data_IF_858358904220
#
_entry.id   IF_858358904220
#
_cell.length_a   1.000
_cell.length_b   1.000
_cell.length_c   1.000
_cell.angle_alpha   90.00
_cell.angle_beta   90.00
_cell.angle_gamma   90.00
#
_symmetry.space_group_name_H-M   'P 1'
#
loop_
_entity.id
_entity.type
_entity.pdbx_description
1 polymer ?
#
# COMPACT_ATOMS: atom_id res chain seq x y z
N UNK A 1 9.48 13.31 12.21
CA UNK A 1 8.18 14.13 12.04
C UNK A 1 7.66 12.80 10.80
N UNK A 2 9.11 12.48 9.95
CA UNK A 2 8.45 12.07 8.94
C UNK A 2 7.64 10.80 9.05
N UNK A 3 8.24 9.68 9.77
CA UNK A 3 8.06 8.49 10.30
C UNK A 3 6.35 8.73 10.47
N UNK A 4 5.87 9.52 11.62
CA UNK A 4 4.79 9.61 11.93
C UNK A 4 3.79 9.75 11.11
N UNK A 5 4.22 10.52 9.82
CA UNK A 5 3.27 11.10 8.60
C UNK A 5 3.33 9.52 7.97
N UNK A 6 4.08 8.90 7.59
CA UNK A 6 4.32 7.95 6.79
C UNK A 6 3.26 6.95 7.76
N UNK A 7 3.17 6.91 9.59
CA UNK A 7 1.89 6.02 9.64
C UNK A 7 0.64 6.49 9.38
N UNK A 8 0.44 7.74 9.37
CA UNK A 8 -0.74 8.47 9.39
C UNK A 8 -1.37 8.68 8.09
N UNK A 9 -0.52 8.37 6.72
CA UNK A 9 -0.75 8.16 5.84
C UNK A 9 -1.12 6.90 5.09
N UNK A 10 -0.02 5.82 5.72
CA UNK A 10 -0.71 4.54 6.04
C UNK A 10 -1.92 4.11 6.21
N UNK A 11 -2.92 4.63 7.36
CA UNK A 11 -3.81 4.96 7.85
C UNK A 11 -4.92 5.36 7.70
N UNK A 12 -5.22 6.41 6.56
CA UNK A 12 -6.08 7.31 5.97
C UNK A 12 -5.87 6.27 4.82
N UNK A 13 -4.96 6.20 4.06
CA UNK A 13 -4.87 4.84 2.89
C UNK A 13 -5.99 3.51 2.75
N UNK A 14 -5.48 2.86 4.41
CA UNK A 14 -6.06 1.85 4.75
C UNK A 14 -7.90 1.90 4.80
N UNK A 15 -8.13 3.17 5.50
CA UNK A 15 -9.42 3.65 5.56
C UNK A 15 -10.12 4.04 4.83
N UNK A 16 -9.53 4.57 3.66
CA UNK A 16 -10.73 4.88 2.20
C UNK A 16 -10.66 3.59 1.59
N UNK A 17 -9.72 2.74 1.48
CA UNK A 17 -10.03 1.71 0.75
C UNK A 17 -10.84 0.81 1.70
N UNK A 18 -10.80 0.62 2.47
CA UNK A 18 -12.14 -0.45 3.29
C UNK A 18 -13.39 0.59 2.87
N UNK A 19 -13.36 1.75 3.40
CA UNK A 19 -14.67 2.90 2.43
C UNK A 19 -14.99 2.37 1.14
N UNK A 20 -14.21 2.77 0.06
CA UNK A 20 -14.57 2.50 -1.44
C UNK A 20 -14.53 1.28 -1.51
N UNK A 21 -14.19 0.08 -1.02
CA UNK A 21 -13.72 -1.76 -1.12
C UNK A 21 -15.93 -1.57 -0.93
N UNK A 22 -16.13 -0.79 0.18
CA UNK A 22 -17.64 -1.53 1.11
C UNK A 22 -19.06 -0.83 0.00
N UNK A 23 -18.58 0.39 -0.31
CA UNK A 23 -19.56 1.18 -1.09
C UNK A 23 -19.69 0.27 -2.63
N UNK A 24 -18.66 -0.22 -2.80
CA UNK A 24 -17.90 -0.75 -4.78
C UNK A 24 -19.35 -2.17 -4.58
N UNK A 25 -18.82 -3.14 -2.99
CA UNK A 25 -19.67 -4.24 -2.74
C UNK A 25 -21.07 -3.85 -2.99
N UNK A 26 -21.79 -3.07 -2.33
CA UNK A 26 -23.58 -2.91 -3.05
C UNK A 26 -23.42 -1.86 -3.89
N UNK A 27 -23.02 -0.86 -4.57
CA UNK A 27 -23.18 -0.50 -5.85
C UNK A 27 -21.59 -0.17 -6.44
N UNK A 28 -21.55 -0.77 -7.85
CA UNK A 28 -19.84 -0.26 -8.57
C UNK A 28 -20.39 1.25 -9.06
N UNK A 29 -19.52 2.17 -8.56
CA UNK A 29 -19.63 3.68 -8.46
C UNK A 29 -18.35 4.02 -8.75
N UNK A 30 -18.01 5.18 -9.95
CA UNK A 30 -16.65 5.83 -9.60
C UNK A 30 -15.82 6.13 -8.77
N UNK A 31 -16.67 7.04 -8.42
CA UNK A 31 -16.45 7.92 -6.91
C UNK A 31 -15.78 6.32 -5.53
N UNK A 32 -16.50 5.25 -5.68
CA UNK A 32 -15.55 4.22 -4.95
C UNK A 32 -14.30 4.17 -5.51
N UNK A 33 -14.62 3.78 -6.92
CA UNK A 33 -13.07 3.30 -7.40
C UNK A 33 -11.73 4.63 -6.91
N UNK A 34 -12.43 6.06 -7.29
CA UNK A 34 -11.40 6.86 -6.66
C UNK A 34 -11.24 6.82 -5.14
N UNK A 35 -12.14 6.45 -4.15
CA UNK A 35 -11.59 6.86 -2.90
C UNK A 35 -10.41 5.32 -2.53
N UNK A 36 -10.75 4.28 -3.56
CA UNK A 36 -9.63 3.47 -3.49
C UNK A 36 -8.33 3.28 -3.96
N UNK A 37 -8.37 4.06 -5.06
CA UNK A 37 -7.15 4.51 -5.66
C UNK A 37 -6.89 5.97 -4.78
N UNK A 38 -7.36 6.42 -4.06
CA UNK A 38 -6.83 7.76 -3.36
C UNK A 38 -6.07 7.04 -2.11
N UNK A 39 -6.65 6.10 -1.70
CA UNK A 39 -6.13 5.30 -0.37
C UNK A 39 -5.02 4.47 -0.84
N UNK A 40 -4.94 3.61 -1.79
CA UNK A 40 -3.42 2.76 -2.67
C UNK A 40 -2.52 3.98 -2.68
N UNK A 41 -2.99 5.31 -3.47
CA UNK A 41 -2.13 6.40 -3.39
C UNK A 41 -1.10 6.96 -2.09
N UNK A 42 -2.37 7.32 -1.00
CA UNK A 42 -1.50 7.43 0.59
C UNK A 42 -0.89 6.39 1.44
N UNK A 43 -1.52 5.47 0.67
CA UNK A 43 -0.37 4.43 1.18
C UNK A 43 1.05 3.83 0.60
N UNK A 44 1.11 3.99 -0.76
CA UNK A 44 1.86 4.61 -1.25
C UNK A 44 2.89 5.32 -1.04
N UNK A 45 2.55 6.24 -0.69
CA UNK A 45 3.36 7.52 -0.24
C UNK A 45 3.98 7.73 1.28
N UNK A 46 2.93 6.58 1.95
CA UNK A 46 3.11 6.46 3.08
C UNK A 46 4.19 5.41 3.66
N UNK A 47 4.25 4.72 2.80
CA UNK A 47 5.34 3.74 3.11
C UNK A 47 6.54 3.60 2.45
N UNK A 48 6.62 5.13 1.45
CA UNK A 48 7.79 5.51 1.03
C UNK A 48 8.75 6.30 2.30
N UNK A 49 7.51 7.52 2.48
CA UNK A 49 8.17 7.75 3.78
C UNK A 49 8.90 7.07 5.09
N UNK A 50 8.69 6.17 4.75
CA UNK A 50 9.07 5.29 5.94
C UNK A 50 10.88 4.40 5.40
N UNK A 51 10.82 4.93 4.47
CA UNK A 51 11.98 4.37 3.41
C UNK A 51 13.18 5.47 3.74
N UNK A 52 12.62 6.41 3.94
CA UNK A 52 13.75 7.66 3.96
C UNK A 52 14.34 7.69 5.74
N UNK A 53 13.04 8.01 6.29
CA UNK A 53 13.90 7.44 8.48
C UNK A 53 14.99 6.80 8.70
N UNK A 54 14.40 5.69 7.39
CA UNK A 54 16.12 4.04 8.28
C UNK A 54 17.55 4.64 7.16
N UNK A 55 17.44 5.27 6.04
CA UNK A 55 18.47 5.37 5.34
C UNK A 55 19.97 6.07 5.96
N UNK A 56 19.76 7.00 7.05
CA UNK A 56 20.29 7.75 7.26
C UNK A 56 21.69 6.77 8.35
N UNK A 57 21.64 5.77 8.71
CA UNK A 57 22.63 4.85 9.36
C UNK A 57 22.45 3.03 9.81
N UNK A 58 21.93 3.14 8.40
CA UNK A 58 21.12 1.28 8.57
C UNK A 58 21.96 0.09 9.25
N UNK A 59 21.21 -0.07 10.43
CA UNK A 59 21.77 -1.56 10.95
C UNK A 59 21.16 -2.63 9.59
N UNK A 60 21.39 -4.09 9.89
CA UNK A 60 20.77 -4.62 9.07
C UNK A 60 19.24 -4.74 9.55
N UNK A 61 18.80 -4.70 10.30
CA UNK A 61 17.43 -4.93 10.82
C UNK A 61 16.39 -3.63 10.13
N UNK A 62 16.87 -2.33 10.21
CA UNK A 62 16.35 -1.37 9.28
C UNK A 62 16.16 -1.09 7.65
N UNK A 63 17.41 -2.16 7.16
CA UNK A 63 17.69 -2.48 5.97
C UNK A 63 15.70 -3.66 5.70
N UNK A 64 15.83 -4.52 6.22
CA UNK A 64 15.01 -5.42 6.39
C UNK A 64 13.46 -4.83 6.38
N UNK A 65 13.26 -3.39 7.23
CA UNK A 65 11.79 -2.86 7.15
C UNK A 65 12.00 -2.06 5.63
N UNK A 66 12.99 -1.48 5.59
CA UNK A 66 12.42 -0.60 4.44
C UNK A 66 12.31 -1.49 3.29
N UNK A 67 13.10 -2.95 2.94
CA UNK A 67 12.95 -3.53 2.37
C UNK A 67 11.31 -4.18 1.51
N UNK A 68 10.56 -4.35 2.83
CA UNK A 68 9.32 -4.43 3.02
C UNK A 68 8.50 -3.22 3.00
N UNK A 69 9.09 -1.73 3.28
CA UNK A 69 8.11 -0.94 3.28
C UNK A 69 8.05 -0.86 1.23
N UNK A 70 9.29 -0.66 0.64
CA UNK A 70 9.48 -0.38 -1.00
C UNK A 70 8.44 -1.38 -1.24
N UNK A 71 8.39 -2.39 -1.03
CA UNK A 71 7.55 -3.82 -1.68
C UNK A 71 6.01 -3.13 -1.74
N UNK A 72 5.41 -2.66 -0.30
CA UNK A 72 4.43 -2.32 -0.06
C UNK A 72 4.04 -0.99 -0.93
N UNK A 73 5.55 0.22 -0.88
CA UNK A 73 4.39 1.04 -1.58
C UNK A 73 4.50 0.82 -3.18
N UNK A 74 5.43 0.04 -3.76
CA UNK A 74 5.14 -0.38 -5.20
C UNK A 74 3.60 -1.21 -5.12
N UNK A 75 3.79 -2.27 -4.31
CA UNK A 75 2.12 -3.10 -4.82
C UNK A 75 1.33 -1.87 -4.75
N UNK A 76 0.87 -1.08 -3.73
CA UNK A 76 -0.46 -0.30 -3.04
C UNK A 76 -0.47 0.89 -4.48
N UNK A 77 1.24 1.25 -5.10
CA UNK A 77 0.71 1.80 -6.36
C UNK A 77 0.49 1.50 -7.62
N UNK A 78 1.03 -0.01 -7.80
CA UNK A 78 0.34 -1.05 -9.11
C UNK A 78 -0.93 -0.81 -9.11
N UNK A 79 -1.61 -1.57 -7.57
CA UNK A 79 -3.07 -1.04 -7.67
C UNK A 79 -3.82 0.08 -7.89
N UNK A 80 -2.91 1.21 -7.42
CA UNK A 80 -3.58 2.69 -7.88
C UNK A 80 -3.72 3.19 -8.74
N UNK A 81 -2.32 2.58 -10.09
CA UNK A 81 -2.41 2.49 -11.25
C UNK A 81 -3.39 1.57 -12.13
N UNK A 82 -3.38 0.65 -11.95
CA UNK A 82 -4.69 -0.56 -12.30
C UNK A 82 -6.26 0.31 -12.05
N UNK A 83 -6.24 0.97 -11.16
CA UNK A 83 -7.95 1.63 -10.56
C UNK A 83 -8.01 2.81 -11.51
N UNK A 84 -6.78 3.81 -12.12
CA UNK A 84 -6.84 4.48 -12.61
C UNK A 84 -7.38 4.26 -14.47
N UNK A 85 -6.41 3.19 -14.77
CA UNK A 85 -6.63 2.19 -15.80
C UNK A 85 -8.02 2.19 -15.86
N UNK A 86 -8.65 1.66 -14.83
CA UNK A 86 -10.39 1.19 -15.29
C UNK A 86 -11.44 2.22 -15.43
N UNK A 87 -10.84 3.58 -14.08
CA UNK A 87 -11.61 4.27 -14.59
C UNK A 87 -11.73 5.21 -15.63
N UNK A 88 -10.57 5.53 -16.17
CA UNK A 88 -10.21 6.25 -17.54
C UNK A 88 -10.93 5.21 -18.79
N UNK A 89 -10.72 3.93 -18.75
CA UNK A 89 -11.85 3.17 -19.82
C UNK A 89 -13.44 2.96 -19.51
N UNK A 90 -13.65 3.04 -18.09
CA UNK A 90 -14.74 3.32 -18.35
C UNK A 90 -15.14 4.72 -18.72
N UNK A 91 -14.43 6.04 -18.70
CA UNK A 91 -15.27 7.26 -19.41
C UNK A 91 -15.35 7.12 -21.07
N UNK A 92 -14.51 6.21 -21.17
CA UNK A 92 -14.09 5.62 -22.99
C UNK A 92 -15.54 5.14 -23.26
N UNK A 93 -15.84 3.88 -22.95
CA UNK A 93 -16.60 3.03 -23.12
C UNK A 93 -17.78 3.47 -22.84
N UNK A 94 -18.53 4.61 -23.56
CA UNK A 94 -19.91 4.59 -23.61
C UNK A 94 -20.75 4.07 -24.97
N UNK A 95 -20.08 3.47 -25.73
CA UNK A 95 -20.09 2.69 -27.05
C UNK A 95 -19.79 1.28 -27.04
N UNK A 96 -20.64 0.15 -26.94
CA UNK A 96 -20.27 -0.85 -27.71
C UNK A 96 -19.35 -1.85 -27.60
N UNK A 97 -18.47 -1.68 -27.06
CA UNK A 97 -16.86 -2.39 -27.10
C UNK A 97 -16.54 -2.92 -25.65
N UNK A 98 -17.47 -4.58 -25.52
CA UNK A 98 -16.97 -5.54 -24.49
C UNK A 98 -15.30 -6.20 -24.42
N UNK A 99 -14.43 -4.85 -24.49
CA UNK A 99 -13.11 -5.63 -23.78
C UNK A 99 -13.36 -6.55 -22.69
N UNK A 100 -11.99 -7.49 -23.23
CA UNK A 100 -12.07 -8.78 -21.92
C UNK A 100 -11.63 -7.79 -21.02
N UNK A 101 -12.45 -7.91 -19.79
CA UNK A 101 -11.76 -7.25 -18.58
C UNK A 101 -10.65 -8.22 -17.28
N UNK A 102 -10.11 -9.07 -18.21
CA UNK A 102 -9.36 -10.22 -17.33
C UNK A 102 -7.91 -9.57 -17.23
N UNK A 103 -7.51 -8.88 -18.05
CA UNK A 103 -5.91 -8.43 -17.91
C UNK A 103 -5.76 -6.91 -17.47
N UNK A 104 -7.16 -6.33 -17.01
CA UNK A 104 -7.14 -5.21 -16.58
C UNK A 104 -7.32 -5.29 -14.56
N UNK A 105 -7.18 -6.88 -14.21
CA UNK A 105 -7.37 -7.34 -13.12
C UNK A 105 -6.03 -7.69 -12.56
N UNK A 106 -5.15 -8.27 -12.98
CA UNK A 106 -3.61 -9.18 -12.87
C UNK A 106 -3.14 -8.09 -12.31
N UNK A 107 -2.85 -7.06 -12.63
CA UNK A 107 -1.72 -5.63 -12.16
C UNK A 107 -2.25 -4.99 -10.68
N UNK A 108 -4.02 -5.29 -10.57
CA UNK A 108 -3.92 -4.78 -9.64
C UNK A 108 -3.90 -6.36 -8.18
N UNK A 109 -4.34 -7.38 -9.07
CA UNK A 109 -3.54 -8.75 -8.22
C UNK A 109 -2.26 -8.80 -7.73
N UNK A 110 -1.48 -8.41 -8.58
CA UNK A 110 0.13 -9.03 -8.14
C UNK A 110 0.12 -7.77 -7.48
N UNK A 111 -0.29 -6.08 -7.47
CA UNK A 111 -0.35 -5.46 -6.83
C UNK A 111 -0.36 -5.70 -4.86
N UNK A 112 -1.48 -6.52 -4.92
CA UNK A 112 -1.40 -6.95 -3.55
C UNK A 112 -1.09 -7.81 -2.95
N UNK A 113 -0.45 -8.76 -4.00
CA UNK A 113 0.59 -9.54 -3.00
C UNK A 113 2.02 -9.49 -2.98
N UNK A 114 1.97 -8.29 -3.34
CA UNK A 114 3.85 -7.49 -3.32
C UNK A 114 3.46 -7.16 -2.17
N UNK A 115 2.33 -6.07 -1.78
CA UNK A 115 2.21 -5.31 -0.99
C UNK A 115 2.12 -5.77 0.27
N UNK A 116 1.29 -7.40 0.48
CA UNK A 116 0.90 -8.16 1.49
C UNK A 116 2.69 -8.88 2.19
N UNK A 117 3.54 -9.17 0.95
CA UNK A 117 4.75 -9.70 1.10
C UNK A 117 5.45 -8.07 1.89
N UNK A 118 5.13 -7.48 1.09
CA UNK A 118 6.55 -6.24 1.96
C UNK A 118 6.02 -5.92 3.65
N UNK A 119 4.58 -5.91 3.82
CA UNK A 119 3.74 -5.94 5.25
C UNK A 119 4.42 -6.78 6.13
N UNK A 120 4.09 -8.03 5.46
CA UNK A 120 5.30 -9.13 6.16
C UNK A 120 6.25 -8.95 6.37
N UNK A 121 7.48 -8.78 5.58
CA UNK A 121 9.11 -8.43 5.82
C UNK A 121 9.39 -7.22 6.70
N UNK A 122 8.00 -6.17 6.80
CA UNK A 122 8.23 -5.19 7.65
C UNK A 122 7.97 -5.12 8.74
N UNK A 123 6.28 -6.04 9.42
CA UNK A 123 6.29 -6.55 10.47
C UNK A 123 7.74 -7.75 10.98
N UNK A 124 8.36 -8.48 9.93
CA UNK A 124 9.40 -9.10 10.88
C UNK A 124 10.59 -8.78 11.41
N UNK A 125 10.90 -7.21 10.44
CA UNK A 125 11.83 -6.59 11.03
C UNK A 125 11.79 -5.72 12.35
N UNK A 126 10.36 -5.16 12.08
CA UNK A 126 9.76 -4.59 13.94
C UNK A 126 9.94 -5.47 14.63
N UNK A 127 9.32 -6.48 14.48
CA UNK A 127 9.49 -7.62 15.73
C UNK A 127 10.42 -8.04 16.60
N UNK A 128 11.71 -8.04 15.40
CA UNK A 128 13.43 -7.59 16.32
C UNK A 128 13.57 -6.96 16.76
N UNK A 129 13.45 -5.64 16.47
CA UNK A 129 14.06 -4.39 16.82
C UNK A 129 13.27 -4.83 18.45
N UNK A 130 11.77 -4.78 18.46
CA UNK A 130 11.37 -4.49 19.46
C UNK A 130 11.54 -5.60 20.75
N UNK A 131 12.05 -6.77 20.46
CA UNK A 131 12.61 -7.62 21.08
C UNK A 131 13.93 -7.15 21.66
N UNK A 132 14.65 -6.52 20.97
CA UNK A 132 15.93 -6.34 21.16
C UNK A 132 16.20 -5.24 22.07
N UNK A 133 15.46 -4.47 21.92
CA UNK A 133 15.03 -3.12 22.85
C UNK A 133 14.42 -3.38 24.39
N UNK A 134 13.51 -4.94 24.42
CA UNK A 134 13.53 -5.05 25.64
C UNK A 134 14.13 -5.91 26.59
N UNK A 135 14.94 -6.49 25.43
CA UNK A 135 16.24 -7.56 26.42
C UNK A 135 17.18 -6.13 26.86
N UNK A 136 17.51 -4.92 26.02
CA UNK A 136 18.34 -4.05 26.82
C UNK A 136 17.72 -3.67 28.09
N UNK A 137 16.42 -3.39 28.27
CA UNK A 137 15.81 -2.96 29.17
C UNK A 137 15.56 -3.79 30.69
N UNK A 138 16.05 -5.32 30.26
CA UNK A 138 16.44 -6.18 31.56
C UNK A 138 17.60 -6.45 32.22
N UNK A 139 18.68 -5.92 31.02
CA UNK A 139 19.92 -6.07 31.42
C UNK A 139 20.65 -4.53 32.11
N UNK A 140 19.82 -3.68 32.23
CA UNK A 140 20.13 -2.66 33.12
C UNK A 140 19.26 -2.27 33.97
#
# INVERSE_FOLDING_TARGET
MLDKMGIELLALGNISNVIGTYFNINEQLKENDYLIIVGNSLQSIGAFLGVEAALLQMKMLQKIIVIGNSLQSLGAGLQAYQGIVNVMQNRIQNEDSKVDKKDERIIALIGVWIQAIGTAISAIGLTIIEKEKRLEKIII
#
